data_IF_779585378573
#
_entry.id   IF_779585378573
#
_cell.length_a   1.000
_cell.length_b   1.000
_cell.length_c   1.000
_cell.angle_alpha   90.00
_cell.angle_beta   90.00
_cell.angle_gamma   90.00
#
_symmetry.space_group_name_H-M   'P 1'
#
loop_
_entity.id
_entity.type
_entity.pdbx_description
1 polymer ?
#
# COMPACT_ATOMS: atom_id res chain seq x y z
N UNK A 1 -13.92 -34.37 -13.29
CA UNK A 1 -15.00 -33.14 -13.20
C UNK A 1 -14.70 -32.48 -11.69
N UNK A 2 -14.66 -33.64 -10.39
CA UNK A 2 -14.37 -32.55 -8.92
C UNK A 2 -12.94 -32.61 -9.29
N UNK A 3 -11.64 -32.99 -9.84
CA UNK A 3 -10.61 -32.44 -9.80
C UNK A 3 -10.17 -31.49 -10.36
N UNK A 4 -11.04 -30.66 -11.70
CA UNK A 4 -10.98 -29.72 -12.25
C UNK A 4 -11.59 -28.70 -11.07
N UNK A 5 -12.09 -28.92 -10.79
CA UNK A 5 -13.25 -27.35 -9.84
C UNK A 5 -11.96 -27.74 -8.50
N UNK A 6 -11.47 -28.33 -8.26
CA UNK A 6 -10.04 -28.20 -6.94
C UNK A 6 -9.28 -27.40 -7.41
N UNK A 7 -8.83 -27.80 -8.74
CA UNK A 7 -8.08 -26.38 -9.28
C UNK A 7 -8.13 -25.47 -9.27
N UNK A 8 -9.58 -25.30 -10.05
CA UNK A 8 -9.84 -23.67 -10.19
C UNK A 8 -10.30 -23.07 -8.99
N UNK A 9 -10.33 -23.68 -8.16
CA UNK A 9 -10.60 -23.22 -6.63
C UNK A 9 -9.54 -22.83 -6.36
N UNK A 10 -8.22 -23.49 -6.14
CA UNK A 10 -7.03 -23.05 -5.91
C UNK A 10 -6.40 -22.17 -6.40
N UNK A 11 -6.67 -21.96 -7.85
CA UNK A 11 -6.43 -20.51 -8.72
C UNK A 11 -7.13 -19.14 -8.22
N UNK A 12 -8.20 -19.41 -8.09
CA UNK A 12 -8.97 -17.85 -7.49
C UNK A 12 -8.46 -18.18 -6.26
N UNK A 13 -8.25 -19.12 -5.15
CA UNK A 13 -7.71 -18.71 -3.94
C UNK A 13 -6.31 -17.93 -4.05
N UNK A 14 -5.38 -18.73 -5.14
CA UNK A 14 -3.84 -18.06 -5.30
C UNK A 14 -4.43 -16.89 -5.76
N UNK A 15 -5.21 -16.37 -6.93
CA UNK A 15 -4.85 -14.79 -7.36
C UNK A 15 -6.18 -14.10 -6.36
N UNK A 16 -6.72 -14.55 -5.17
CA UNK A 16 -7.34 -13.49 -4.74
C UNK A 16 -5.96 -13.02 -3.72
N UNK A 17 -5.08 -14.05 -2.82
CA UNK A 17 -4.55 -13.45 -1.35
C UNK A 17 -3.26 -12.54 -2.49
N UNK A 18 -3.05 -13.08 -3.89
CA UNK A 18 -2.35 -12.05 -4.62
C UNK A 18 -2.83 -10.56 -4.29
N UNK A 19 -3.99 -10.54 -4.76
CA UNK A 19 -4.58 -8.87 -5.21
C UNK A 19 -4.96 -8.37 -3.53
N UNK A 20 -5.52 -9.07 -2.47
CA UNK A 20 -5.25 -8.20 -1.20
C UNK A 20 -4.07 -7.98 -0.88
N UNK A 21 -2.53 -8.72 -1.07
CA UNK A 21 -1.35 -8.09 -0.65
C UNK A 21 -1.03 -6.70 -1.76
N UNK A 22 -1.16 -6.68 -2.89
CA UNK A 22 -1.06 -5.74 -3.83
C UNK A 22 -2.29 -4.63 -3.55
N UNK A 23 -3.44 -5.09 -3.05
CA UNK A 23 -3.95 -3.15 -2.64
C UNK A 23 -3.45 -2.98 -1.71
N UNK A 24 -3.14 -3.87 0.21
CA UNK A 24 -2.53 -3.36 0.59
C UNK A 24 -1.48 -2.46 0.37
N UNK A 25 -0.53 -3.06 -0.04
CA UNK A 25 0.88 -2.05 -0.45
C UNK A 25 0.58 -1.04 -1.29
N UNK A 26 -0.76 -1.15 -2.11
CA UNK A 26 -0.76 0.25 -3.10
C UNK A 26 -1.51 1.14 -2.11
N UNK A 27 -1.98 0.92 -0.44
CA UNK A 27 -2.20 2.00 0.18
C UNK A 27 -1.24 2.85 0.83
N UNK A 28 0.10 1.49 0.91
CA UNK A 28 0.90 2.39 1.91
C UNK A 28 2.23 3.56 0.76
N UNK A 29 1.77 3.95 -0.32
CA UNK A 29 2.97 4.46 -1.19
C UNK A 29 2.62 6.25 -0.49
N UNK A 30 2.30 6.40 0.46
CA UNK A 30 1.94 7.63 1.24
C UNK A 30 3.40 7.37 2.25
N UNK A 31 3.68 6.67 2.48
CA UNK A 31 5.12 6.43 3.92
C UNK A 31 6.26 6.90 2.94
N UNK A 32 6.31 6.02 1.49
CA UNK A 32 7.83 6.22 0.66
C UNK A 32 8.01 7.16 -0.15
N UNK A 33 7.25 8.40 0.21
CA UNK A 33 7.96 9.98 -0.45
C UNK A 33 8.91 10.20 0.07
N UNK A 34 10.27 9.81 -0.70
CA UNK A 34 11.60 10.34 -0.19
C UNK A 34 11.39 12.26 0.06
N UNK A 35 12.17 12.74 0.76
CA UNK A 35 12.02 14.51 1.70
C UNK A 35 13.01 14.63 1.53
N UNK A 36 13.61 16.02 1.56
CA UNK A 36 14.51 16.63 2.40
C UNK A 36 14.33 17.51 3.02
N UNK A 37 12.86 18.70 2.85
CA UNK A 37 12.68 19.56 3.66
C UNK A 37 10.99 19.02 3.61
N UNK A 38 10.30 19.89 4.77
CA UNK A 38 8.87 19.62 5.19
C UNK A 38 7.82 20.03 3.74
N UNK A 39 8.57 20.58 2.37
CA UNK A 39 7.59 21.50 1.38
C UNK A 39 8.10 19.98 0.59
N UNK A 40 8.96 19.05 0.80
CA UNK A 40 8.40 18.21 -0.19
C UNK A 40 6.90 17.05 0.00
N UNK A 41 6.88 17.58 1.16
CA UNK A 41 5.73 16.46 1.51
C UNK A 41 3.89 17.02 0.69
N UNK A 42 3.68 16.30 0.28
CA UNK A 42 2.16 16.21 0.22
C UNK A 42 1.46 17.27 1.37
N UNK A 43 0.96 18.32 1.21
CA UNK A 43 -0.51 18.66 1.91
C UNK A 43 -1.77 18.30 1.87
N UNK A 44 -2.05 17.68 2.78
CA UNK A 44 -3.25 16.98 2.70
C UNK A 44 -4.05 17.82 3.83
N UNK A 45 -5.12 18.73 3.66
CA UNK A 45 -6.16 19.13 4.24
C UNK A 45 -5.92 18.73 5.43
N UNK A 46 -6.26 17.98 5.77
CA UNK A 46 -6.63 17.29 7.53
C UNK A 46 -5.11 16.39 8.60
N UNK A 47 -4.32 16.17 7.54
CA UNK A 47 -2.90 15.55 8.27
C UNK A 47 -1.54 16.50 7.93
N UNK A 48 -1.16 16.69 9.18
CA UNK A 48 0.12 17.29 9.55
C UNK A 48 1.31 15.92 8.74
N UNK A 49 1.63 16.33 7.48
CA UNK A 49 2.60 15.74 6.74
C UNK A 49 4.24 16.42 7.00
N UNK A 50 5.35 15.69 8.00
CA UNK A 50 6.38 16.35 8.02
C UNK A 50 7.34 15.29 7.43
N UNK A 51 9.18 15.88 7.38
CA UNK A 51 9.81 14.73 6.52
C UNK A 51 10.48 14.87 7.89
N UNK A 52 10.96 13.48 8.01
CA UNK A 52 11.57 12.74 9.14
C UNK A 52 12.59 11.14 8.69
N UNK A 53 13.57 11.77 8.64
CA UNK A 53 14.44 10.71 8.43
C UNK A 53 14.14 10.62 6.84
N UNK A 54 14.22 11.24 5.96
CA UNK A 54 14.41 11.58 4.39
C UNK A 54 12.48 10.60 4.40
N UNK A 55 11.90 11.01 5.31
CA UNK A 55 10.25 9.78 4.59
C UNK A 55 9.37 11.20 5.18
N UNK A 56 8.21 11.19 4.01
CA UNK A 56 6.94 12.11 4.66
C UNK A 56 6.57 11.05 5.48
N UNK A 57 6.14 11.30 6.71
CA UNK A 57 5.50 10.80 8.04
C UNK A 57 4.05 11.85 8.21
N UNK A 58 3.28 11.26 8.93
CA UNK A 58 2.03 11.76 9.45
C UNK A 58 2.63 11.79 11.31
N UNK A 59 2.58 13.77 11.31
CA UNK A 59 2.70 13.90 12.87
C UNK A 59 1.80 14.28 13.71
N UNK A 60 1.20 14.17 14.74
CA UNK A 60 -0.58 14.06 15.11
C UNK A 60 0.48 15.33 16.30
#
# INVERSE_FOLDING_TARGET
>A
MAENLKFVYLLILFISIFLVIIVSHSITPWLKKNCVTDKDCPKVAKINIRCRRGQCVQVF
#
